data_IF_466623926680
#
_entry.id   IF_466623926680
#
_cell.length_a   1.000
_cell.length_b   1.000
_cell.length_c   1.000
_cell.angle_alpha   90.00
_cell.angle_beta   90.00
_cell.angle_gamma   90.00
#
_symmetry.space_group_name_H-M   'P 1'
#
loop_
_entity.id
_entity.type
_entity.pdbx_description
1 polymer ?
#
# COMPACT_ATOMS: atom_id res chain seq x y z
N UNK A 1 13.92 -28.04 -7.44
CA UNK A 1 12.67 -28.02 -6.12
C UNK A 1 12.50 -26.45 -6.42
N UNK A 2 11.30 -25.92 -6.00
CA UNK A 2 10.85 -24.30 -5.29
C UNK A 2 11.16 -23.90 -4.22
N UNK A 3 11.48 -24.70 -3.14
CA UNK A 3 11.83 -24.76 -2.24
C UNK A 3 10.28 -24.45 -1.02
N UNK A 4 10.99 -24.40 0.65
CA UNK A 4 10.14 -24.27 1.46
C UNK A 4 9.27 -23.05 1.84
N UNK A 5 10.19 -21.93 1.26
CA UNK A 5 9.31 -20.56 1.19
C UNK A 5 8.45 -20.17 0.52
N UNK A 6 8.35 -20.11 -0.40
CA UNK A 6 7.04 -19.96 -1.11
C UNK A 6 6.40 -21.03 -1.70
N UNK A 7 6.86 -22.10 -1.98
CA UNK A 7 5.87 -23.08 -2.35
C UNK A 7 5.54 -22.63 -4.04
N UNK A 8 6.01 -21.47 -4.79
CA UNK A 8 5.47 -21.12 -6.05
C UNK A 8 5.09 -22.33 -7.00
N UNK A 9 5.12 -22.13 -7.96
CA UNK A 9 4.49 -22.96 -9.19
C UNK A 9 5.49 -22.34 -10.05
N UNK A 10 5.77 -20.96 -9.66
CA UNK A 10 6.58 -20.67 -10.85
C UNK A 10 8.20 -19.76 -10.47
N UNK A 11 8.07 -19.31 -9.34
CA UNK A 11 9.54 -19.02 -8.39
C UNK A 11 9.83 -20.18 -7.78
N UNK A 12 11.78 -20.40 -7.82
CA UNK A 12 12.24 -21.08 -7.31
C UNK A 12 12.62 -20.10 -5.98
N UNK A 13 12.89 -20.36 -4.90
CA UNK A 13 13.46 -19.73 -3.78
C UNK A 13 14.53 -19.21 -3.65
N UNK A 14 15.66 -19.57 -4.84
CA UNK A 14 17.12 -19.08 -4.41
C UNK A 14 16.94 -17.77 -5.41
N UNK A 15 15.75 -17.13 -5.87
CA UNK A 15 15.46 -15.74 -6.53
C UNK A 15 15.01 -15.02 -5.71
N UNK A 16 14.59 -15.54 -3.90
CA UNK A 16 14.54 -14.74 -3.29
C UNK A 16 15.82 -13.88 -2.54
N UNK A 17 15.70 -12.59 -2.10
CA UNK A 17 17.01 -12.06 -1.91
C UNK A 17 17.89 -12.79 -0.73
N UNK A 18 19.09 -12.99 -0.62
CA UNK A 18 19.52 -14.28 0.54
C UNK A 18 19.26 -13.74 1.86
N UNK A 19 19.26 -12.35 2.01
CA UNK A 19 18.86 -11.71 3.60
C UNK A 19 17.53 -12.90 3.96
N UNK A 20 18.10 -12.95 5.10
CA UNK A 20 17.68 -14.18 5.91
C UNK A 20 15.65 -13.79 5.89
N UNK A 21 15.61 -12.72 6.57
CA UNK A 21 14.32 -11.38 6.47
C UNK A 21 13.27 -12.32 5.02
N UNK A 22 13.65 -11.87 4.19
CA UNK A 22 12.42 -12.33 2.79
C UNK A 22 12.55 -13.37 2.42
N UNK A 23 13.47 -14.44 2.78
CA UNK A 23 12.54 -15.93 2.68
C UNK A 23 11.55 -16.45 4.28
N UNK A 24 11.70 -15.51 5.55
CA UNK A 24 11.15 -16.01 6.38
C UNK A 24 9.72 -14.93 6.33
N UNK A 25 9.71 -13.77 5.64
CA UNK A 25 8.56 -12.90 5.57
C UNK A 25 7.71 -13.86 4.71
N UNK A 26 8.17 -14.18 3.27
CA UNK A 26 7.18 -15.10 1.99
C UNK A 26 6.98 -16.38 2.89
N UNK A 27 7.65 -17.19 3.51
CA UNK A 27 7.25 -18.05 4.34
C UNK A 27 5.75 -17.74 5.67
N UNK A 28 6.26 -16.85 6.26
CA UNK A 28 5.06 -16.28 7.19
C UNK A 28 3.83 -16.04 6.71
N UNK A 29 4.13 -15.18 5.45
CA UNK A 29 2.62 -14.36 4.95
C UNK A 29 1.72 -15.77 4.35
N UNK A 30 2.66 -16.93 3.70
CA UNK A 30 2.24 -17.93 3.31
C UNK A 30 1.28 -19.01 4.53
N UNK A 31 2.31 -18.93 5.68
CA UNK A 31 1.52 -19.68 6.72
C UNK A 31 0.34 -19.07 7.68
N UNK A 32 0.44 -17.84 7.87
CA UNK A 32 -0.72 -17.03 8.04
C UNK A 32 -1.65 -16.73 7.51
N UNK A 33 -1.93 -16.55 6.50
CA UNK A 33 -2.78 -17.06 5.48
C UNK A 33 -3.39 -17.98 4.95
N UNK A 34 -2.45 -19.08 5.40
CA UNK A 34 -2.87 -20.61 5.55
C UNK A 34 -3.40 -20.90 3.65
N UNK A 35 -2.64 -20.30 3.09
CA UNK A 35 -2.82 -20.91 1.30
C UNK A 35 -1.89 -20.12 0.79
N UNK A 36 -1.28 -20.71 -0.52
CA UNK A 36 -0.54 -19.01 -0.89
C UNK A 36 -0.75 -17.98 -1.57
N UNK A 37 -0.41 -16.82 -1.46
CA UNK A 37 -0.82 -16.08 -1.89
C UNK A 37 -2.03 -15.76 -3.84
N UNK A 38 -2.80 -15.20 -3.59
CA UNK A 38 -3.18 -15.10 -5.21
C UNK A 38 -2.99 -13.74 -5.72
N UNK A 39 -2.24 -13.63 -6.85
CA UNK A 39 -2.42 -12.83 -7.35
C UNK A 39 -2.70 -12.65 -8.86
N UNK A 40 -3.82 -12.06 -9.19
CA UNK A 40 -4.83 -12.03 -10.47
C UNK A 40 -4.73 -11.01 -11.33
N UNK A 41 -3.75 -10.50 -12.24
CA UNK A 41 -3.59 -9.51 -12.82
C UNK A 41 -4.60 -9.76 -14.24
N UNK A 42 -5.60 -8.43 -14.43
CA UNK A 42 -6.42 -8.83 -15.79
C UNK A 42 -5.10 -8.98 -17.12
N UNK A 43 -5.48 -9.74 -17.92
CA UNK A 43 -4.90 -10.05 -18.97
C UNK A 43 -5.51 -8.95 -20.22
N UNK A 44 -4.16 -7.90 -20.47
CA UNK A 44 -4.17 -7.35 -22.20
C UNK A 44 -4.94 -8.68 -22.81
N UNK A 45 -5.84 -7.92 -23.82
CA UNK A 45 -6.60 -8.63 -24.93
C UNK A 45 -6.44 -8.20 -25.83
N UNK A 46 -5.71 -8.67 -27.06
CA UNK A 46 -5.57 -8.53 -28.72
C UNK A 46 -6.58 -9.56 -29.92
N UNK A 47 -5.67 -9.60 -31.04
CA UNK A 47 -6.83 -10.08 -31.63
C UNK A 47 -6.22 -11.45 -31.86
N UNK A 48 -5.10 -12.15 -30.88
CA UNK A 48 -4.79 -13.74 -31.08
C UNK A 48 -5.12 -13.94 -29.37
N UNK A 49 -5.74 -13.36 -28.78
CA UNK A 49 -5.83 -13.54 -27.42
C UNK A 49 -6.90 -14.69 -27.01
N UNK A 50 -6.84 -15.82 -27.34
CA UNK A 50 -8.24 -17.01 -26.91
C UNK A 50 -8.78 -15.97 -25.81
N UNK A 51 -10.09 -16.86 -26.25
CA UNK A 51 -11.27 -16.28 -25.08
C UNK A 51 -12.36 -17.71 -24.72
N UNK A 52 -12.21 -18.55 -23.55
CA UNK A 52 -12.01 -17.72 -22.59
C UNK A 52 -10.20 -18.18 -22.80
N UNK A 53 -8.92 -17.26 -21.89
CA UNK A 53 -7.97 -17.44 -22.06
C UNK A 53 -7.68 -18.00 -20.66
N UNK A 54 -7.00 -19.54 -20.96
CA UNK A 54 -6.59 -20.09 -19.68
C UNK A 54 -5.21 -20.20 -19.48
N UNK A 55 -4.09 -19.80 -18.87
CA UNK A 55 -2.99 -19.70 -18.88
C UNK A 55 -2.85 -21.54 -19.04
N UNK A 56 -1.71 -21.18 -20.03
CA UNK A 56 -1.17 -22.34 -20.34
C UNK A 56 0.43 -22.84 -19.74
N UNK A 57 0.63 -21.85 -18.91
CA UNK A 57 2.15 -21.77 -18.39
C UNK A 57 1.64 -22.04 -16.87
N UNK A 58 0.95 -22.18 -16.17
CA UNK A 58 0.60 -22.77 -14.91
C UNK A 58 0.93 -24.64 -15.29
N UNK A 59 1.48 -24.73 -14.02
CA UNK A 59 1.84 -26.69 -13.96
C UNK A 59 0.56 -27.01 -13.28
N UNK A 60 -0.15 -27.48 -13.96
CA UNK A 60 -1.60 -27.95 -13.53
C UNK A 60 -1.32 -29.07 -13.10
N UNK A 61 -0.43 -30.04 -13.20
CA UNK A 61 -0.33 -31.38 -12.74
C UNK A 61 0.74 -31.26 -11.78
N UNK A 62 1.38 -30.54 -11.21
CA UNK A 62 2.26 -30.19 -9.97
C UNK A 62 1.73 -30.55 -8.76
N UNK A 63 2.23 -31.48 -7.79
CA UNK A 63 2.13 -32.40 -6.48
C UNK A 63 3.11 -32.12 -5.32
N UNK A 64 3.78 -30.84 -5.37
CA UNK A 64 5.05 -31.46 -4.79
C UNK A 64 4.62 -30.67 -3.49
N UNK A 65 3.61 -29.80 -3.39
CA UNK A 65 3.00 -29.45 -1.98
C UNK A 65 1.52 -29.32 -1.75
N UNK A 66 1.04 -29.05 -0.60
CA UNK A 66 -0.61 -29.04 -0.76
C UNK A 66 -1.06 -28.40 -1.11
N UNK A 67 -0.37 -26.88 -1.05
CA UNK A 67 -1.39 -26.04 -1.76
C UNK A 67 -1.07 -25.90 -3.50
N UNK A 68 -0.37 -26.75 -4.07
CA UNK A 68 -0.22 -26.89 -5.58
C UNK A 68 -1.64 -26.43 -5.89
N UNK A 69 -2.24 -27.80 -5.34
CA UNK A 69 -3.58 -27.44 -6.32
C UNK A 69 -4.50 -26.60 -6.47
N UNK A 70 -4.43 -25.44 -5.18
CA UNK A 70 -5.18 -24.40 -5.34
C UNK A 70 -5.46 -23.51 -6.59
N UNK A 71 -4.71 -23.37 -7.44
CA UNK A 71 -4.44 -22.98 -8.80
C UNK A 71 -5.91 -23.38 -9.63
N UNK A 72 -5.74 -24.76 -9.67
CA UNK A 72 -6.79 -25.76 -10.52
C UNK A 72 -8.56 -25.69 -9.83
N UNK A 73 -8.06 -25.58 -8.19
CA UNK A 73 -9.87 -24.98 -7.38
C UNK A 73 -9.77 -23.31 -7.63
N UNK A 74 -9.64 -22.95 -8.26
CA UNK A 74 -10.07 -21.83 -8.63
C UNK A 74 -9.23 -20.49 -7.80
N UNK A 75 -7.81 -20.56 -7.78
CA UNK A 75 -7.51 -19.51 -6.99
C UNK A 75 -6.39 -18.63 -8.40
N UNK A 76 -6.46 -19.39 -9.73
CA UNK A 76 -6.06 -18.71 -10.96
C UNK A 76 -7.18 -18.45 -11.63
N UNK A 77 -7.32 -17.61 -12.02
CA UNK A 77 -8.68 -17.24 -12.32
C UNK A 77 -8.55 -17.06 -13.97
N UNK A 78 -9.54 -17.38 -15.12
CA UNK A 78 -9.87 -17.08 -16.14
C UNK A 78 -9.60 -15.68 -16.93
N UNK A 79 -8.57 -15.58 -17.85
CA UNK A 79 -8.35 -14.49 -18.06
C UNK A 79 -7.56 -13.36 -17.80
N UNK A 80 -7.16 -13.88 -16.69
CA UNK A 80 -6.04 -13.19 -15.95
C UNK A 80 -4.29 -14.48 -15.82
N UNK A 81 -3.78 -13.08 -15.85
CA UNK A 81 -2.11 -13.76 -15.41
C UNK A 81 -1.83 -13.57 -13.87
N UNK A 82 -2.06 -15.22 -13.63
CA UNK A 82 -2.16 -15.72 -12.34
C UNK A 82 -0.41 -15.81 -11.71
N UNK A 83 -0.23 -15.14 -10.48
CA UNK A 83 0.67 -15.46 -9.53
C UNK A 83 0.66 -15.88 -8.24
N UNK A 84 1.59 -16.88 -7.57
CA UNK A 84 1.52 -16.80 -6.54
C UNK A 84 2.60 -16.75 -5.29
N UNK A 85 3.65 -16.04 -5.35
CA UNK A 85 4.46 -15.75 -4.36
C UNK A 85 4.64 -14.41 -4.09
N UNK A 86 5.04 -13.94 -3.25
CA UNK A 86 5.26 -12.55 -2.50
C UNK A 86 6.75 -12.08 -3.44
N UNK A 87 7.74 -12.82 -4.07
CA UNK A 87 8.67 -12.21 -5.41
C UNK A 87 7.90 -11.59 -5.96
N UNK A 88 7.11 -12.25 -6.90
CA UNK A 88 6.10 -10.71 -7.91
C UNK A 88 5.65 -9.84 -7.96
N UNK A 89 5.25 -9.78 -6.55
CA UNK A 89 5.35 -8.28 -6.14
C UNK A 89 6.58 -7.33 -5.48
N UNK A 90 7.26 -8.02 -4.37
CA UNK A 90 8.02 -7.77 -3.92
C UNK A 90 9.38 -7.15 -4.68
N UNK A 91 9.50 -7.91 -5.93
CA UNK A 91 10.06 -7.64 -7.26
C UNK A 91 10.38 -6.54 -8.05
N UNK A 92 8.82 -5.97 -7.95
CA UNK A 92 8.36 -4.38 -8.21
C UNK A 92 9.14 -3.02 -7.78
N UNK A 93 9.98 -2.61 -8.65
CA UNK A 93 10.67 -1.23 -8.29
C UNK A 93 9.92 -0.09 -8.04
N UNK A 94 9.90 0.86 -7.24
CA UNK A 94 9.33 2.17 -6.94
C UNK A 94 10.12 3.18 -6.70
N UNK A 95 9.76 4.17 -6.56
CA UNK A 95 10.36 5.58 -6.46
C UNK A 95 9.63 6.49 -5.58
N UNK A 96 10.36 6.26 -4.36
CA UNK A 96 10.24 6.57 -2.82
C UNK A 96 10.70 8.06 -2.15
N UNK A 97 10.36 9.00 -1.82
CA UNK A 97 11.03 10.37 -1.65
C UNK A 97 10.40 10.54 0.00
N UNK A 98 11.48 10.42 0.64
CA UNK A 98 11.42 10.57 2.12
C UNK A 98 11.62 12.13 2.55
N UNK A 99 10.84 12.70 3.30
CA UNK A 99 11.13 13.95 3.91
C UNK A 99 11.21 14.29 5.83
N UNK A 100 12.34 15.30 5.42
CA UNK A 100 12.50 15.89 7.27
C UNK A 100 11.12 17.06 7.50
N UNK A 101 10.89 16.95 8.18
CA UNK A 101 9.82 18.04 9.01
C UNK A 101 10.33 19.16 9.98
N UNK A 102 10.18 20.00 10.00
CA UNK A 102 11.32 20.69 11.32
C UNK A 102 10.49 20.07 12.76
N UNK A 103 9.06 19.93 12.69
CA UNK A 103 8.39 19.91 13.50
C UNK A 103 7.19 18.63 13.83
N UNK A 104 6.14 18.01 14.69
CA UNK A 104 5.50 16.89 14.59
C UNK A 104 4.38 17.56 13.60
N UNK A 105 3.71 18.61 14.00
CA UNK A 105 2.83 19.05 13.31
C UNK A 105 2.86 19.66 11.73
N UNK A 106 4.18 19.81 11.47
CA UNK A 106 4.45 20.30 9.79
C UNK A 106 4.81 19.11 9.31
N UNK A 107 5.29 17.71 9.76
CA UNK A 107 5.27 16.12 9.41
C UNK A 107 3.54 15.79 9.28
N UNK A 108 2.93 15.72 10.09
CA UNK A 108 1.10 15.86 10.25
C UNK A 108 0.72 16.29 8.97
N UNK A 109 0.78 17.36 9.16
CA UNK A 109 0.48 18.53 7.91
C UNK A 109 1.34 17.92 6.34
N UNK A 110 2.28 17.69 6.26
CA UNK A 110 2.34 16.95 5.28
C UNK A 110 2.19 15.82 4.27
N UNK A 111 1.93 14.95 5.64
CA UNK A 111 1.66 13.70 5.40
C UNK A 111 0.04 13.59 4.80
N UNK A 112 -0.83 14.67 5.82
CA UNK A 112 -1.92 14.78 5.42
C UNK A 112 -2.59 15.44 3.88
N UNK A 113 -1.74 16.01 3.67
CA UNK A 113 -1.66 17.14 2.13
C UNK A 113 -0.85 16.16 0.74
N UNK A 114 -0.11 15.12 1.16
CA UNK A 114 0.33 14.27 0.35
C UNK A 114 -0.92 13.02 0.09
N UNK A 115 -1.72 12.91 0.77
CA UNK A 115 -2.77 11.62 0.62
C UNK A 115 -3.28 11.65 -0.49
N UNK A 116 -4.05 12.82 -0.98
CA UNK A 116 -4.86 12.58 -2.36
C UNK A 116 -3.98 12.49 -3.62
N UNK A 117 -3.04 13.48 -3.23
CA UNK A 117 -1.79 12.89 -4.25
C UNK A 117 -0.96 11.79 -4.89
N UNK A 118 -0.73 10.88 -3.73
CA UNK A 118 -0.79 9.02 -4.07
C UNK A 118 -1.14 8.56 -5.29
N UNK A 119 -3.08 8.53 -5.64
CA UNK A 119 -3.48 8.14 -6.32
C UNK A 119 -2.60 8.86 -7.74
N UNK A 120 -2.95 10.06 -7.88
CA UNK A 120 -2.86 10.85 -8.79
C UNK A 120 -0.81 10.40 -9.23
N UNK A 121 0.18 10.72 -8.68
CA UNK A 121 1.21 10.17 -8.78
C UNK A 121 1.54 8.95 -9.61
N UNK A 122 0.74 7.89 -8.86
CA UNK A 122 0.43 6.52 -8.92
C UNK A 122 0.57 6.43 -10.92
N UNK A 123 -0.42 7.16 -10.88
CA UNK A 123 -1.26 7.39 -12.61
C UNK A 123 -0.62 7.99 -13.28
N UNK A 124 0.25 8.58 -13.09
CA UNK A 124 1.38 9.79 -13.61
C UNK A 124 2.85 8.96 -13.87
N UNK A 125 2.92 8.26 -13.09
CA UNK A 125 4.26 7.54 -12.89
C UNK A 125 3.76 5.98 -13.77
N UNK A 126 3.01 5.75 -13.97
CA UNK A 126 2.27 3.95 -14.50
C UNK A 126 3.73 3.40 -15.34
N UNK A 127 4.17 2.29 -15.08
CA UNK A 127 4.99 1.82 -15.32
C UNK A 127 5.54 0.54 -15.63
N UNK A 128 4.13 -0.22 -15.03
CA UNK A 128 4.34 -1.94 -14.69
C UNK A 128 3.22 -2.86 -15.39
N UNK A 129 3.59 -2.40 -17.14
CA UNK A 129 1.97 -2.82 -17.80
C UNK A 129 2.39 -4.63 -18.39
N UNK A 130 3.47 -5.03 -17.82
CA UNK A 130 4.11 -6.84 -18.49
C UNK A 130 4.51 -7.58 -16.23
N UNK A 131 3.57 -8.37 -16.94
CA UNK A 131 3.89 -9.86 -15.48
C UNK A 131 3.97 -10.72 -16.45
N UNK A 132 4.97 -11.85 -15.66
CA UNK A 132 5.88 -13.17 -16.27
C UNK A 132 5.06 -13.59 -17.52
N UNK A 133 5.97 -12.29 -18.22
CA UNK A 133 5.78 -12.34 -19.43
C UNK A 133 4.82 -12.08 -20.64
N UNK A 134 3.42 -11.66 -19.87
CA UNK A 134 2.41 -11.31 -20.41
C UNK A 134 1.88 -10.05 -20.50
N UNK A 135 1.30 -9.32 -21.52
CA UNK A 135 0.92 -8.07 -21.13
C UNK A 135 -0.35 -7.86 -20.30
N UNK A 136 -0.46 -7.09 -18.82
CA UNK A 136 -1.49 -6.60 -18.56
C UNK A 136 -2.82 -5.91 -19.11
N UNK A 137 -3.46 -5.78 -18.42
CA UNK A 137 -4.35 -4.72 -18.66
C UNK A 137 -4.56 -3.35 -17.65
N UNK A 138 -3.72 -3.68 -16.96
CA UNK A 138 -3.25 -2.55 -16.01
C UNK A 138 -1.99 -1.86 -16.00
N UNK A 139 -1.21 -0.87 -15.50
CA UNK A 139 -0.16 -0.28 -15.50
C UNK A 139 0.70 0.25 -14.67
N UNK A 140 0.10 -0.26 -13.05
CA UNK A 140 0.74 0.15 -12.20
C UNK A 140 0.67 -1.25 -11.44
N UNK A 141 1.75 -1.28 -10.35
CA UNK A 141 2.27 -2.60 -9.50
C UNK A 141 1.43 -2.20 -8.37
N UNK A 142 0.43 -1.46 -8.13
CA UNK A 142 0.40 -1.57 -6.33
C UNK A 142 -0.50 -2.55 -5.97
N UNK A 143 -1.52 -3.51 -6.72
CA UNK A 143 -2.66 -3.96 -6.52
C UNK A 143 -1.45 -5.43 -6.93
N UNK A 144 -0.72 -5.61 -7.70
CA UNK A 144 0.26 -6.53 -7.27
C UNK A 144 1.08 -6.80 -6.08
N UNK A 145 1.28 -5.72 -6.07
CA UNK A 145 2.07 -5.89 -4.39
C UNK A 145 1.26 -6.24 -3.13
N UNK A 146 -0.01 -5.47 -3.31
CA UNK A 146 -1.02 -5.84 -2.28
C UNK A 146 -0.96 -7.20 -2.10
N UNK A 147 -1.44 -7.75 -3.36
CA UNK A 147 -1.95 -9.47 -3.39
C UNK A 147 -0.76 -10.20 -2.83
N UNK A 148 0.53 -9.64 -3.20
CA UNK A 148 1.63 -10.36 -3.10
C UNK A 148 1.84 -10.49 -1.34
N UNK A 149 1.87 -9.93 -0.55
CA UNK A 149 1.91 -9.59 0.47
C UNK A 149 0.60 -9.66 1.78
N UNK A 150 -0.58 -10.60 1.23
CA UNK A 150 -1.43 -10.10 1.60
C UNK A 150 -1.74 -11.39 2.36
N UNK A 151 -1.47 -11.52 3.49
CA UNK A 151 -1.03 -12.28 4.98
C UNK A 151 -2.44 -12.49 5.80
N UNK A 152 -3.77 -11.39 5.22
CA UNK A 152 -4.72 -12.20 6.05
C UNK A 152 -5.30 -13.23 5.97
N UNK A 153 -5.86 -13.57 6.66
CA UNK A 153 -6.70 -15.09 7.42
C UNK A 153 -8.07 -14.72 6.22
N UNK A 154 -8.75 -16.22 6.21
CA UNK A 154 -10.13 -16.51 5.68
C UNK A 154 -11.12 -15.16 6.29
N UNK A 155 -11.18 -15.58 7.91
CA UNK A 155 -11.60 -14.69 8.75
C UNK A 155 -11.52 -12.83 8.36
N UNK A 156 -10.26 -12.75 8.24
CA UNK A 156 -9.97 -11.55 8.10
C UNK A 156 -10.28 -10.94 6.63
N UNK A 157 -9.99 -11.53 5.66
CA UNK A 157 -10.81 -11.11 4.27
C UNK A 157 -12.46 -11.31 4.10
N UNK A 158 -12.92 -11.79 5.10
CA UNK A 158 -14.31 -11.77 4.76
C UNK A 158 -14.83 -13.10 4.02
N UNK A 159 -14.20 -13.96 3.88
CA UNK A 159 -14.32 -15.38 2.95
C UNK A 159 -14.87 -16.02 3.86
N UNK A 160 -14.54 -16.46 5.23
CA UNK A 160 -15.27 -17.07 6.16
C UNK A 160 -16.07 -16.20 7.31
N UNK A 161 -17.07 -16.80 8.26
CA UNK A 161 -17.51 -16.34 8.94
C UNK A 161 -16.81 -16.08 10.09
N UNK A 162 -17.05 -15.03 10.97
CA UNK A 162 -15.96 -14.64 12.29
C UNK A 162 -17.23 -15.91 13.16
N UNK A 163 -16.71 -16.70 14.14
CA UNK A 163 -16.77 -17.68 14.80
C UNK A 163 -17.28 -17.15 16.29
N UNK A 164 -18.55 -17.65 16.80
CA UNK A 164 -19.37 -17.01 17.60
C UNK A 164 -18.90 -17.36 18.97
N UNK A 165 -18.66 -16.62 19.82
CA UNK A 165 -18.02 -16.78 21.07
C UNK A 165 -16.11 -16.53 21.85
N UNK A 166 -15.91 -15.75 20.36
CA UNK A 166 -14.54 -15.76 21.00
C UNK A 166 -14.41 -14.12 21.00
N UNK A 167 -13.77 -13.77 21.99
CA UNK A 167 -13.62 -12.19 21.93
C UNK A 167 -12.92 -11.57 20.53
N UNK A 168 -13.43 -10.50 20.52
CA UNK A 168 -13.59 -9.35 19.21
C UNK A 168 -12.36 -8.31 19.36
N UNK A 169 -12.03 -8.49 20.90
CA UNK A 169 -10.59 -7.06 21.00
C UNK A 169 -9.82 -7.60 22.10
N UNK A 170 -8.51 -7.32 22.18
CA UNK A 170 -7.66 -7.33 22.94
C UNK A 170 -6.48 -8.61 23.70
N UNK A 171 -6.37 -9.76 22.53
CA UNK A 171 -5.39 -10.70 22.31
C UNK A 171 -5.15 -10.64 20.94
N UNK A 172 -3.81 -11.37 20.44
CA UNK A 172 -3.02 -11.46 19.58
C UNK A 172 -3.49 -12.37 18.74
N UNK A 173 -4.60 -13.04 18.98
CA UNK A 173 -5.85 -13.99 18.16
C UNK A 173 -7.40 -13.69 18.00
N UNK A 174 -7.71 -12.48 18.55
CA UNK A 174 -8.91 -11.32 18.49
C UNK A 174 -9.45 -11.84 16.81
N UNK A 175 -10.77 -12.70 16.59
CA UNK A 175 -10.99 -12.51 15.08
C UNK A 175 -11.35 -11.22 14.66
N UNK A 176 -11.29 -10.67 13.23
CA UNK A 176 -11.47 -9.33 12.70
C UNK A 176 -11.89 -9.32 11.53
N UNK A 177 -12.06 -7.84 10.77
CA UNK A 177 -12.24 -8.06 9.30
C UNK A 177 -11.50 -6.86 8.89
N UNK A 178 -10.52 -7.02 8.16
CA UNK A 178 -9.32 -6.27 7.88
C UNK A 178 -9.79 -5.86 5.73
N UNK A 179 -10.19 -4.64 5.69
CA UNK A 179 -10.69 -4.25 5.03
C UNK A 179 -9.20 -4.49 3.58
N UNK A 180 -8.02 -3.81 4.25
CA UNK A 180 -6.78 -3.92 3.20
C UNK A 180 -6.21 -4.61 3.36
N UNK A 181 -4.97 -5.22 2.62
CA UNK A 181 -4.03 -5.97 3.40
C UNK A 181 -2.97 -4.90 3.50
N UNK A 182 -1.49 -5.54 4.10
CA UNK A 182 -0.41 -4.76 4.77
C UNK A 182 0.14 -4.02 3.89
N UNK A 183 -0.19 -3.95 2.53
CA UNK A 183 0.35 -3.05 1.34
C UNK A 183 -0.77 -2.55 0.85
N UNK A 184 -1.09 -0.74 0.75
CA UNK A 184 -2.66 -0.20 0.20
C UNK A 184 -2.62 1.00 0.45
N UNK A 185 -3.58 1.91 0.24
CA UNK A 185 -3.60 2.97 0.67
C UNK A 185 -3.33 3.53 2.26
N UNK A 186 -3.55 4.56 2.50
CA UNK A 186 -3.69 4.86 4.02
C UNK A 186 -5.12 5.09 4.52
N UNK A 187 -5.12 4.33 5.61
CA UNK A 187 -6.36 4.17 6.05
C UNK A 187 -6.86 5.57 7.20
N UNK A 188 -5.80 6.65 7.58
CA UNK A 188 -6.57 7.84 7.79
C UNK A 188 -5.69 8.99 7.56
N UNK A 189 -6.09 10.21 8.23
CA UNK A 189 -5.46 11.38 8.44
C UNK A 189 -4.84 11.48 10.16
N UNK A 190 -4.16 12.22 10.02
CA UNK A 190 -3.80 12.65 11.45
C UNK A 190 -3.80 13.99 11.84
N UNK A 191 -3.85 15.20 10.99
CA UNK A 191 -4.61 16.50 11.47
C UNK A 191 -6.17 16.26 11.60
N UNK A 192 -6.78 15.72 11.22
CA UNK A 192 -8.38 16.29 11.11
C UNK A 192 -8.85 14.57 11.17
N UNK A 193 -10.36 14.43 11.74
CA UNK A 193 -11.30 13.07 11.70
C UNK A 193 -12.21 13.70 10.46
N UNK A 194 -12.16 14.70 9.70
CA UNK A 194 -13.48 15.48 8.48
C UNK A 194 -13.19 14.10 7.66
N UNK A 195 -11.79 13.72 7.07
CA UNK A 195 -12.13 12.83 6.09
C UNK A 195 -11.96 11.14 6.14
N UNK A 196 -11.57 11.08 7.62
CA UNK A 196 -11.58 9.52 8.34
C UNK A 196 -13.06 8.95 8.57
N UNK A 197 -13.57 8.61 6.73
CA UNK A 197 -15.28 8.29 6.77
C UNK A 197 -14.96 7.01 6.84
N UNK A 198 -14.09 6.11 6.95
CA UNK A 198 -14.18 4.85 7.21
C UNK A 198 -13.92 4.16 8.61
N UNK A 199 -14.21 2.98 8.72
CA UNK A 199 -13.75 2.79 10.58
C UNK A 199 -12.08 2.13 10.13
N UNK A 200 -11.55 2.12 11.07
CA UNK A 200 -10.00 1.91 11.62
C UNK A 200 -10.11 0.99 12.64
N UNK A 201 -10.21 -0.02 11.97
CA UNK A 201 -9.45 -1.34 13.17
C UNK A 201 -8.55 -0.84 13.78
N UNK A 202 -8.58 -1.13 14.96
CA UNK A 202 -7.07 -0.55 16.11
C UNK A 202 -6.50 -1.46 17.21
N UNK A 203 -5.39 -1.34 17.50
CA UNK A 203 -5.30 -1.92 18.49
C UNK A 203 -5.84 -1.13 20.11
N UNK A 204 -6.84 -1.10 20.54
CA UNK A 204 -7.03 -0.16 21.51
C UNK A 204 -5.88 -0.39 22.91
N UNK A 205 -5.70 -1.62 23.34
CA UNK A 205 -4.69 -1.48 24.88
C UNK A 205 -3.35 -0.43 23.98
N UNK A 206 -2.64 -0.48 22.91
CA UNK A 206 -1.78 0.54 22.31
C UNK A 206 -2.45 1.57 22.39
N UNK A 207 -3.62 1.98 21.38
CA UNK A 207 -4.15 3.56 21.63
C UNK A 207 -3.80 4.05 23.11
N UNK A 208 -5.03 2.94 23.90
CA UNK A 208 -4.77 3.56 25.54
C UNK A 208 -3.76 3.97 26.04
N UNK A 209 -2.30 3.35 25.66
CA UNK A 209 -1.16 3.36 26.48
C UNK A 209 -0.49 4.74 25.82
N UNK A 210 -0.74 5.03 24.75
CA UNK A 210 -0.58 6.25 23.79
C UNK A 210 -0.83 7.55 24.29
N UNK A 211 -2.16 7.40 24.32
CA UNK A 211 -3.33 8.41 24.75
C UNK A 211 -2.49 8.67 26.79
N UNK A 212 -2.67 7.54 27.35
CA UNK A 212 -1.62 8.01 28.94
C UNK A 212 -0.38 8.48 28.72
N UNK A 213 0.29 8.35 27.67
CA UNK A 213 1.61 9.09 27.63
C UNK A 213 1.46 10.53 26.86
N UNK A 214 0.76 10.65 26.52
CA UNK A 214 0.01 12.56 26.19
C UNK A 214 0.17 12.64 24.61
N UNK A 215 0.17 11.33 23.94
CA UNK A 215 0.37 11.06 22.32
C UNK A 215 -1.19 11.65 22.14
N UNK A 216 -0.68 12.71 21.16
CA UNK A 216 -2.42 13.08 20.62
C UNK A 216 -3.47 11.94 19.79
N UNK A 217 -4.68 11.99 19.93
CA UNK A 217 -5.82 11.05 19.38
C UNK A 217 -5.64 10.28 17.79
N UNK A 218 -5.63 11.19 17.21
CA UNK A 218 -5.27 10.69 15.83
C UNK A 218 -4.07 9.70 15.67
N UNK A 219 -2.90 10.60 15.98
CA UNK A 219 -1.53 9.69 16.18
C UNK A 219 -1.72 8.33 16.81
N UNK A 220 -2.05 8.87 18.05
CA UNK A 220 -2.44 6.73 18.64
C UNK A 220 -3.17 6.03 18.31
N UNK A 221 -4.59 6.27 17.48
CA UNK A 221 -4.89 5.79 16.37
C UNK A 221 -4.58 5.08 14.87
N UNK A 222 -3.79 6.00 14.97
CA UNK A 222 -2.70 5.32 13.06
C UNK A 222 -1.57 4.78 14.00
N UNK A 223 -0.77 5.31 14.97
CA UNK A 223 -0.04 3.87 15.83
C UNK A 223 -1.07 2.87 16.04
N UNK A 224 -1.82 2.99 16.55
CA UNK A 224 -2.62 1.63 16.79
C UNK A 224 -2.86 0.83 15.77
N UNK A 225 -3.60 1.33 14.93
CA UNK A 225 -3.68 0.69 13.85
C UNK A 225 -2.86 -0.23 12.83
N UNK A 226 -1.49 0.17 13.13
CA UNK A 226 -0.01 -0.25 12.61
C UNK A 226 -0.05 -1.81 13.44
N UNK A 227 -0.42 -1.46 14.76
CA UNK A 227 -0.05 -2.54 15.90
C UNK A 227 -1.38 -3.65 15.29
N UNK A 228 -2.38 -3.28 14.65
CA UNK A 228 -3.47 -4.81 14.65
C UNK A 228 -2.66 -6.20 13.89
N UNK A 229 -1.72 -5.68 13.14
CA UNK A 229 -0.85 -6.85 12.07
C UNK A 229 0.11 -7.24 12.80
N UNK A 230 0.62 -8.45 12.53
CA UNK A 230 2.03 -9.06 12.72
C UNK A 230 3.07 -8.71 12.06
N UNK A 231 4.63 -8.74 13.11
CA UNK A 231 5.74 -7.97 12.60
C UNK A 231 5.91 -9.28 11.41
N UNK A 232 5.44 -10.15 11.12
CA UNK A 232 5.56 -11.18 10.02
C UNK A 232 7.42 -11.95 10.71
N UNK A 233 7.99 -11.17 10.94
CA UNK A 233 9.56 -11.23 11.86
C UNK A 233 9.77 -10.63 12.25
N UNK A 234 10.24 -11.53 13.90
CA UNK A 234 11.01 -11.11 14.66
C UNK A 234 12.67 -11.64 14.78
N UNK A 235 13.66 -11.19 14.82
CA UNK A 235 15.01 -12.07 15.07
C UNK A 235 15.13 -12.21 16.72
N UNK A 236 15.58 -13.45 16.79
CA UNK A 236 15.86 -13.73 18.35
C UNK A 236 16.18 -13.02 19.25
N UNK A 237 17.24 -12.26 19.09
CA UNK A 237 17.88 -10.92 19.58
C UNK A 237 17.24 -10.15 20.07
N UNK A 238 16.00 -10.03 19.13
CA UNK A 238 15.11 -8.91 19.40
C UNK A 238 13.68 -9.21 19.95
N UNK A 239 13.65 -10.61 20.63
CA UNK A 239 12.65 -10.93 21.33
C UNK A 239 12.47 -10.14 22.88
N UNK A 240 13.29 -9.99 23.76
CA UNK A 240 13.30 -8.86 24.50
C UNK A 240 14.56 -7.73 24.98
N UNK A 241 13.33 -7.11 23.89
CA UNK A 241 13.96 -5.44 23.98
C UNK A 241 14.05 -4.64 25.54
N UNK A 242 14.59 -4.01 25.75
CA UNK A 242 13.86 -2.93 26.87
C UNK A 242 13.64 -1.92 25.85
N UNK A 243 12.39 -1.77 25.57
CA UNK A 243 11.21 -0.51 25.07
C UNK A 243 11.80 0.66 25.74
N UNK A 244 12.62 1.38 26.86
CA UNK A 244 12.30 2.22 27.67
C UNK A 244 14.26 3.00 26.39
N UNK A 245 14.82 2.04 26.11
CA UNK A 245 16.12 2.69 24.91
C UNK A 245 16.30 1.88 23.28
N UNK A 246 14.77 1.18 23.16
CA UNK A 246 14.83 0.82 21.82
C UNK A 246 13.82 0.85 21.59
N UNK A 247 13.20 1.65 19.82
CA UNK A 247 12.15 1.66 19.35
C UNK A 247 11.89 0.27 18.28
N UNK A 248 13.09 -0.69 18.43
CA UNK A 248 12.96 -1.67 17.30
C UNK A 248 11.76 -2.47 16.96
N UNK A 249 11.06 -2.73 17.90
CA UNK A 249 9.16 -3.41 17.90
C UNK A 249 8.29 -2.57 16.98
N UNK A 250 8.40 -1.41 17.51
CA UNK A 250 7.97 -0.12 16.74
C UNK A 250 8.10 -0.44 15.52
N UNK A 251 9.68 -0.01 14.95
CA UNK A 251 9.93 -0.12 13.38
C UNK A 251 9.87 -1.06 13.10
N UNK A 252 10.03 -2.60 13.51
CA UNK A 252 9.45 -3.78 12.79
C UNK A 252 7.98 -3.97 12.66
N UNK A 253 7.35 -3.84 13.34
CA UNK A 253 5.58 -3.51 13.20
C UNK A 253 5.42 -2.34 11.51
N UNK A 254 6.11 -1.32 11.52
CA UNK A 254 6.29 -0.22 11.15
C UNK A 254 6.48 -0.59 9.42
N UNK A 255 7.78 -1.47 9.51
CA UNK A 255 8.47 -1.73 8.58
C UNK A 255 7.99 -2.60 7.74
N UNK A 256 7.10 -3.45 7.97
CA UNK A 256 6.49 -4.44 7.66
C UNK A 256 4.96 -3.98 6.88
N UNK A 257 4.36 -2.78 7.83
CA UNK A 257 2.94 -1.80 6.88
C UNK A 257 3.54 -1.11 5.90
N UNK A 258 2.89 -1.55 4.38
CA UNK A 258 3.70 -0.52 3.65
C UNK A 258 2.06 -0.17 2.70
N UNK A 259 2.27 1.42 3.52
CA UNK A 259 1.17 2.15 2.87
C UNK A 259 1.72 3.32 2.24
N UNK A 260 1.01 4.08 1.47
CA UNK A 260 1.26 4.78 0.10
C UNK A 260 2.03 5.99 0.86
N UNK A 261 1.71 6.37 1.99
CA UNK A 261 2.54 7.34 2.48
C UNK A 261 2.61 6.70 4.21
N UNK A 262 4.29 7.21 4.58
CA UNK A 262 4.42 6.55 5.63
C UNK A 262 4.63 7.77 6.19
N UNK A 263 4.71 7.94 8.42
CA UNK A 263 4.91 8.48 9.23
C UNK A 263 5.96 8.07 9.79
N UNK A 264 6.93 8.76 10.49
CA UNK A 264 8.04 8.38 10.75
C UNK A 264 8.92 8.99 12.17
N UNK A 265 8.38 8.55 13.05
CA UNK A 265 8.63 9.20 14.18
C UNK A 265 10.64 9.39 14.18
N UNK A 266 11.18 10.18 15.27
CA UNK A 266 12.49 10.52 15.78
C UNK A 266 12.74 9.08 15.85
N UNK A 267 14.07 8.27 15.15
CA UNK A 267 14.58 7.37 16.13
C UNK A 267 15.25 7.17 17.23
N UNK A 268 14.91 6.93 18.49
CA UNK A 268 15.85 6.87 19.40
C UNK A 268 17.04 7.16 19.64
N UNK A 269 17.58 8.10 19.94
CA UNK A 269 19.09 8.81 20.17
C UNK A 269 19.54 9.21 18.96
N UNK A 270 18.96 9.66 17.89
CA UNK A 270 19.48 10.15 16.37
C UNK A 270 19.10 11.39 16.33
N UNK A 271 19.85 11.87 15.32
CA UNK A 271 19.73 13.49 14.97
C UNK A 271 18.50 13.91 14.39
N UNK A 272 17.82 12.58 13.88
CA UNK A 272 17.00 12.83 12.69
C UNK A 272 15.42 13.21 13.10
N UNK A 273 14.89 14.48 12.28
CA UNK A 273 13.47 14.61 13.42
C UNK A 273 12.68 13.37 12.72
N UNK A 274 11.24 14.18 12.71
CA UNK A 274 10.27 13.41 11.95
C UNK A 274 10.03 13.45 10.38
N UNK A 275 10.08 12.32 9.95
CA UNK A 275 9.52 12.03 8.45
C UNK A 275 8.38 11.39 8.35
N UNK A 276 8.32 12.15 6.75
CA UNK A 276 7.41 11.61 5.56
C UNK A 276 7.60 11.19 4.56
N UNK A 277 7.18 9.54 3.82
CA UNK A 277 7.85 9.22 3.01
C UNK A 277 6.50 9.33 2.09
N UNK A 278 6.68 9.49 1.31
CA UNK A 278 5.89 9.28 -0.14
C UNK A 278 6.36 8.14 -1.13
N UNK A 279 5.36 6.88 -1.12
CA UNK A 279 5.71 5.65 -1.72
C UNK A 279 4.84 5.33 -2.76
N UNK A 280 4.06 5.73 -3.37
CA UNK A 280 3.22 5.13 -4.24
C UNK A 280 3.72 5.16 -5.91
N UNK A 281 4.76 5.90 -6.20
CA UNK A 281 5.03 5.98 -7.16
C UNK A 281 5.93 5.28 -8.25
N UNK A 282 5.92 4.54 -9.10
CA UNK A 282 6.51 4.05 -9.84
C UNK A 282 8.06 4.52 -10.31
N UNK A 283 9.32 3.46 -10.26
CA UNK A 283 10.30 3.98 -11.20
C UNK A 283 10.14 4.16 -12.61
N UNK A 284 10.98 5.41 -12.73
CA UNK A 284 10.87 5.37 -14.90
C UNK A 284 12.33 4.73 -14.90
N UNK A 285 12.06 4.64 -16.62
CA UNK A 285 13.14 4.09 -17.06
C UNK A 285 14.41 5.30 -17.17
N UNK A 286 14.51 6.45 -17.41
CA UNK A 286 15.61 7.13 -17.76
C UNK A 286 15.61 8.03 -15.86
N UNK A 287 17.23 8.78 -15.99
CA UNK A 287 17.49 9.29 -14.88
C UNK A 287 16.71 10.43 -14.58
N UNK A 288 16.44 11.05 -15.87
CA UNK A 288 15.85 12.36 -15.90
C UNK A 288 14.41 12.40 -15.43
N UNK A 289 13.64 11.67 -15.82
CA UNK A 289 12.25 11.28 -15.47
C UNK A 289 12.19 10.95 -14.17
N UNK A 290 12.97 10.19 -13.53
CA UNK A 290 13.12 10.02 -12.19
C UNK A 290 13.12 11.14 -10.97
N UNK A 291 14.08 12.14 -11.85
CA UNK A 291 14.33 13.42 -11.20
C UNK A 291 13.74 14.52 -10.92
N UNK A 292 12.98 14.44 -12.04
CA UNK A 292 11.80 15.07 -12.78
C UNK A 292 10.81 15.09 -11.58
N UNK A 293 10.30 14.13 -11.23
CA UNK A 293 9.26 13.61 -10.41
C UNK A 293 9.81 13.77 -8.93
N UNK A 294 11.21 13.31 -8.50
CA UNK A 294 11.20 13.74 -7.50
C UNK A 294 11.54 15.50 -6.69
N UNK A 295 11.93 16.61 -7.72
CA UNK A 295 11.71 17.83 -7.76
C UNK A 295 10.57 18.62 -7.69
N UNK A 296 9.49 17.67 -8.84
CA UNK A 296 8.26 18.31 -8.44
C UNK A 296 7.63 18.35 -6.83
N UNK A 297 8.05 16.67 -6.82
CA UNK A 297 7.65 16.69 -5.47
C UNK A 297 8.09 17.39 -3.94
N UNK A 298 9.31 17.55 -4.46
CA UNK A 298 10.52 18.54 -3.28
C UNK A 298 9.74 19.84 -3.33
N UNK A 299 9.15 20.74 -4.54
CA UNK A 299 8.48 22.05 -4.84
C UNK A 299 6.88 21.83 -4.44
N UNK A 300 6.26 21.45 -4.59
CA UNK A 300 5.19 20.56 -4.03
C UNK A 300 4.95 20.42 -2.44
N UNK A 301 5.51 19.90 -1.43
CA UNK A 301 6.68 19.93 -0.46
C UNK A 301 6.26 21.15 -0.05
N UNK A 302 7.32 21.89 -0.51
CA UNK A 302 7.13 23.77 -0.09
C UNK A 302 6.05 24.49 -0.18
N UNK A 303 5.53 24.11 -1.44
CA UNK A 303 3.65 24.93 -1.64
C UNK A 303 3.03 24.20 -0.38
N UNK A 304 2.78 23.38 -0.31
CA UNK A 304 1.90 22.82 1.14
C UNK A 304 2.70 23.26 2.49
N UNK A 305 4.01 23.74 2.78
CA UNK A 305 4.24 24.13 4.02
C UNK A 305 4.62 25.82 3.77
N UNK A 306 4.37 26.04 2.71
CA UNK A 306 4.30 27.54 2.91
C UNK A 306 2.78 28.53 2.34
N UNK A 307 2.00 27.86 1.49
CA UNK A 307 1.05 28.38 1.17
C UNK A 307 -0.42 27.74 2.22
N UNK A 308 -1.51 28.46 2.00
CA UNK A 308 -2.50 28.00 2.69
C UNK A 308 -3.59 26.88 1.75
N UNK A 309 -2.94 25.77 1.10
CA UNK A 309 -3.22 24.58 0.68
C UNK A 309 -4.41 23.57 1.11
N UNK A 310 -5.24 23.11 0.93
CA UNK A 310 -6.11 22.05 1.85
C UNK A 310 -6.47 21.38 0.69
N UNK A 311 -5.84 19.61 0.53
CA UNK A 311 -6.07 18.70 -0.79
C UNK A 311 -6.78 17.82 0.24
N UNK A 312 -6.99 18.07 1.14
CA UNK A 312 -7.81 16.90 2.22
C UNK A 312 -9.55 16.34 1.52
N UNK A 313 -9.68 15.20 1.39
CA UNK A 313 -10.70 14.30 1.50
C UNK A 313 -11.18 13.47 1.67
N UNK A 314 -12.07 12.57 1.59
CA UNK A 314 -12.73 11.33 2.15
C UNK A 314 -11.56 10.26 1.66
N UNK A 315 -10.74 9.17 2.80
CA UNK A 315 -10.12 8.55 2.81
C UNK A 315 -10.80 7.46 1.49
N UNK A 316 -12.15 7.07 1.65
CA UNK A 316 -12.87 6.22 0.95
C UNK A 316 -13.02 6.86 -0.66
N UNK A 317 -12.66 8.31 -1.36
CA UNK A 317 -12.52 8.40 -2.21
C UNK A 317 -11.21 8.72 -2.91
N UNK A 318 -9.96 8.78 -1.81
CA UNK A 318 -9.14 8.27 -2.28
C UNK A 318 -8.71 7.10 -2.34
N UNK A 319 -9.32 5.77 -1.92
CA UNK A 319 -9.54 4.59 -2.30
C UNK A 319 -9.81 4.35 -3.60
N UNK A 320 -11.46 4.77 -3.51
CA UNK A 320 -11.56 4.86 -5.34
C UNK A 320 -10.55 5.02 -6.18
N UNK A 321 -9.94 6.08 -6.22
CA UNK A 321 -9.06 7.25 -6.84
C UNK A 321 -8.00 6.37 -7.17
N UNK A 322 -7.06 5.18 -6.30
CA UNK A 322 -6.60 4.66 -5.84
C UNK A 322 -6.64 3.39 -6.72
N UNK A 323 -7.82 3.02 -7.12
CA UNK A 323 -7.88 1.61 -8.10
C UNK A 323 -8.34 2.23 -9.22
N UNK A 324 -8.42 3.47 -9.36
CA UNK A 324 -8.77 3.78 -11.01
C UNK A 324 -7.20 4.72 -11.37
N UNK A 325 -6.57 4.92 -10.70
CA UNK A 325 -5.12 4.86 -11.16
C UNK A 325 -4.36 3.61 -11.46
N UNK A 326 -4.79 2.65 -11.51
CA UNK A 326 -4.00 1.46 -11.69
C UNK A 326 -4.37 0.64 -12.79
N UNK A 327 -5.81 1.06 -13.73
CA UNK A 327 -5.91 0.73 -14.92
C UNK A 327 -4.98 1.16 -15.49
N UNK A 328 -5.25 0.56 -17.22
CA UNK A 328 -4.84 0.41 -18.09
C UNK A 328 -5.05 2.66 -18.72
N UNK A 329 -4.06 2.33 -19.06
CA UNK A 329 -4.29 4.31 -19.79
C UNK A 329 -4.93 4.97 -18.98
N UNK A 330 -4.85 5.04 -17.56
CA UNK A 330 -5.81 5.81 -16.25
C UNK A 330 -5.69 7.14 -16.86
N UNK A 331 -4.63 8.19 -17.03
CA UNK A 331 -4.22 9.06 -17.55
C UNK A 331 -5.11 9.76 -18.15
N UNK A 332 -5.86 8.92 -19.33
CA UNK A 332 -6.47 9.65 -20.23
C UNK A 332 -8.03 9.02 -19.90
N UNK A 333 -7.98 7.47 -19.81
CA UNK A 333 -9.33 7.10 -19.51
C UNK A 333 -10.20 6.75 -18.24
N UNK A 334 -9.14 7.80 -16.98
CA UNK A 334 -10.25 7.46 -16.04
C UNK A 334 -10.92 8.67 -15.47
N UNK A 335 -10.66 9.53 -14.74
CA UNK A 335 -11.22 10.95 -13.71
C UNK A 335 -10.89 10.31 -12.46
N UNK A 336 -10.73 11.42 -11.64
CA UNK A 336 -10.36 11.55 -10.04
C UNK A 336 -11.08 12.01 -9.44
N UNK A 337 -11.11 12.02 -7.97
CA UNK A 337 -11.58 12.32 -7.48
C UNK A 337 -10.69 13.74 -6.59
N UNK A 338 -10.96 14.93 -6.94
CA UNK A 338 -10.12 15.64 -6.35
C UNK A 338 -10.53 16.93 -5.44
N UNK A 339 -10.50 17.85 -4.71
CA UNK A 339 -11.07 18.94 -4.57
C UNK A 339 -11.07 20.28 -5.83
N UNK A 340 -12.56 20.87 -5.80
CA UNK A 340 -12.85 21.63 -6.65
C UNK A 340 -12.16 22.76 -7.05
N UNK A 341 -12.08 23.35 -5.83
CA UNK A 341 -11.56 24.87 -4.96
C UNK A 341 -10.84 24.83 -4.11
N UNK A 342 -9.68 25.98 -3.38
CA UNK A 342 -9.12 26.22 -2.39
C UNK A 342 -9.77 25.97 -1.54
N UNK A 343 -11.05 26.58 -1.68
CA UNK A 343 -11.63 27.24 -0.44
C UNK A 343 -13.26 26.63 -0.10
N UNK A 344 -13.35 25.46 -0.88
CA UNK A 344 -14.35 24.52 -1.00
C UNK A 344 -14.08 23.51 -0.30
N UNK A 345 -14.51 22.58 0.77
CA UNK A 345 -14.26 20.78 1.20
C UNK A 345 -15.10 20.09 -0.06
N UNK A 346 -15.97 20.71 -1.88
CA UNK A 346 -16.31 19.85 -2.31
C UNK A 346 -15.11 18.66 -3.11
N UNK A 347 -15.50 17.85 -3.23
CA UNK A 347 -14.78 17.13 -4.23
C UNK A 347 -15.48 16.69 -5.53
N UNK A 348 -15.24 16.82 -6.75
CA UNK A 348 -15.56 16.63 -7.93
C UNK A 348 -14.58 15.50 -8.45
N UNK A 349 -14.61 14.91 -9.66
CA UNK A 349 -13.99 14.21 -10.75
C UNK A 349 -13.39 14.72 -11.59
N UNK A 350 -11.83 15.41 -11.95
CA UNK A 350 -11.19 15.33 -12.80
C UNK A 350 -10.30 15.28 -13.69
N UNK A 351 -9.78 15.10 -15.09
CA UNK A 351 -9.10 14.63 -15.46
C UNK A 351 -7.87 14.54 -15.13
N UNK A 352 -6.66 13.46 -14.97
CA UNK A 352 -5.38 14.35 -14.61
C UNK A 352 -4.95 15.44 -14.98
N UNK A 353 -4.86 15.95 -16.40
CA UNK A 353 -4.90 17.07 -16.75
C UNK A 353 -5.19 17.85 -16.45
N UNK A 354 -7.09 18.10 -16.00
CA UNK A 354 -7.45 19.13 -15.45
C UNK A 354 -6.86 19.29 -13.98
N UNK A 355 -6.60 18.41 -13.25
CA UNK A 355 -5.48 18.47 -11.55
C UNK A 355 -4.34 19.22 -11.88
N UNK A 356 -3.38 18.51 -13.14
CA UNK A 356 -1.95 19.38 -13.27
C UNK A 356 -2.10 20.54 -13.56
N UNK A 357 -3.11 21.28 -14.61
CA UNK A 357 -2.67 22.28 -15.55
C UNK A 357 -3.76 23.23 -15.02
N UNK A 358 -5.10 22.69 -14.14
CA UNK A 358 -5.91 23.44 -14.39
C UNK A 358 -7.31 23.12 -15.09
N UNK A 359 -8.54 23.30 -14.59
CA UNK A 359 -9.66 23.15 -15.53
C UNK A 359 -9.80 24.76 -16.09
N UNK A 360 -9.68 24.26 -17.84
CA UNK A 360 -10.14 25.55 -18.65
C UNK A 360 -11.62 26.63 -18.49
N UNK A 361 -11.41 27.73 -17.72
CA UNK A 361 -12.59 28.40 -17.98
C UNK A 361 -13.39 28.39 -16.39
N UNK A 362 -12.49 27.58 -15.42
CA UNK A 362 -13.07 27.73 -14.01
C UNK A 362 -11.69 27.99 -13.33
N UNK A 363 -11.81 29.00 -12.76
CA UNK A 363 -11.26 30.03 -11.76
C UNK A 363 -11.04 29.28 -10.66
N UNK A 364 -11.85 28.04 -10.32
CA UNK A 364 -11.95 27.56 -9.23
C UNK A 364 -10.77 25.91 -9.10
N UNK A 365 -10.64 25.86 -10.30
CA UNK A 365 -9.57 24.82 -10.65
C UNK A 365 -8.16 25.30 -10.50
N UNK A 366 -7.07 25.68 -10.11
CA UNK A 366 -6.08 26.43 -10.83
C UNK A 366 -4.54 25.61 -11.23
N UNK A 367 -4.93 24.29 -10.83
CA UNK A 367 -3.95 23.05 -11.10
C UNK A 367 -3.18 23.00 -10.29
N UNK A 368 -2.14 21.96 -10.12
CA UNK A 368 -1.00 21.65 -9.21
C UNK A 368 0.02 22.48 -9.74
N UNK A 369 0.42 22.37 -11.09
CA UNK A 369 1.78 23.09 -11.65
C UNK A 369 1.82 24.40 -11.74
N UNK A 370 0.40 25.14 -11.85
CA UNK A 370 0.81 27.00 -11.33
C UNK A 370 0.88 27.03 -10.22
N UNK A 371 0.58 26.27 -8.90
CA UNK A 371 0.81 26.45 -7.63
C UNK A 371 2.36 27.21 -7.52
#
# INVERSE_FOLDING_TARGET
PHGEASHSLFLPDELINKHVRFPTLTANIRKRRGSKVRINVPLFRDVHTPTPFVDPSVPWDRHEFAEDQEAALGAAYTDHIYMDAMGFGMGCCCLQVTFQAPCIDDAKRMYDQFIPLTPLLLAATAASPVYRGYLADVDCRWNVISAAVDDRTLIERGEAPLKEGEPQHNSGSAQRRLRKSRYDSVDSYLTTREWNDVPLEMNERVRQRLLESGVDALLAEHMAHLFVRDPLVIFSENINLDDTRSMDHFENIQSTNWQTMRFKPPPHGGHTGWRVEFRSMEIQLTDFENAAFCIFLVLLSRVIMTMPVDFGMPISLVDVTMQRAQRRDAIHSQRFHFRSSRQTSQTQEYTLADIFHGSAGDDTMPGLLPL
#
